data_IF_548228055194
#
_entry.id   IF_548228055194
#
_cell.length_a   1.000
_cell.length_b   1.000
_cell.length_c   1.000
_cell.angle_alpha   90.00
_cell.angle_beta   90.00
_cell.angle_gamma   90.00
#
_symmetry.space_group_name_H-M   'P 1'
#
loop_
_entity.id
_entity.type
_entity.pdbx_description
1 polymer ?
#
# COMPACT_ATOMS: atom_id res chain seq x y z
N UNK A 1 5.10 13.06 -13.10
CA UNK A 1 5.09 12.04 -12.78
C UNK A 1 6.02 11.15 -12.74
N UNK A 2 6.07 10.10 -13.48
CA UNK A 2 5.82 8.66 -13.82
C UNK A 2 7.39 8.45 -13.66
N UNK A 3 8.46 8.97 -14.09
CA UNK A 3 9.48 8.77 -14.06
C UNK A 3 10.28 9.55 -11.93
N UNK A 4 9.37 10.01 -11.56
CA UNK A 4 9.83 10.40 -10.43
C UNK A 4 9.27 9.36 -9.12
N UNK A 5 8.60 8.40 -9.53
CA UNK A 5 8.33 7.16 -8.67
C UNK A 5 8.66 6.30 -8.63
N UNK A 6 9.62 5.97 -10.11
CA UNK A 6 10.30 5.07 -10.14
C UNK A 6 11.41 4.75 -9.41
N UNK A 7 11.69 3.02 -8.49
CA UNK A 7 12.63 3.11 -7.86
C UNK A 7 11.85 2.06 -6.35
N UNK A 8 12.71 2.67 -5.18
CA UNK A 8 12.19 1.81 -3.62
C UNK A 8 12.01 2.53 -2.94
N UNK A 9 11.32 2.04 -2.59
CA UNK A 9 9.98 3.09 -1.06
C UNK A 9 10.25 2.04 0.04
N UNK A 10 10.12 2.94 1.44
CA UNK A 10 10.20 2.73 2.65
C UNK A 10 9.22 2.77 2.91
N UNK A 11 8.49 1.94 3.57
CA UNK A 11 7.04 2.61 4.64
C UNK A 11 7.64 2.76 5.56
N UNK A 12 7.19 4.33 5.99
CA UNK A 12 7.33 5.26 7.25
C UNK A 12 5.87 5.67 7.78
N UNK A 13 4.85 5.18 7.25
CA UNK A 13 3.45 5.49 8.08
C UNK A 13 2.17 4.97 7.14
N UNK A 14 1.23 3.79 8.06
CA UNK A 14 0.22 3.49 7.52
C UNK A 14 -0.97 3.75 7.99
N UNK A 15 -1.49 4.67 7.66
CA UNK A 15 -2.53 5.54 8.52
C UNK A 15 -4.01 4.79 8.13
N UNK A 16 -5.15 4.31 8.84
CA UNK A 16 -6.32 3.69 8.47
C UNK A 16 -7.38 5.37 9.08
N UNK A 17 -8.40 5.42 8.09
CA UNK A 17 -8.83 6.92 8.70
C UNK A 17 -10.18 6.11 8.51
N UNK A 18 -11.32 5.66 9.51
CA UNK A 18 -12.29 4.81 9.23
C UNK A 18 -13.42 6.17 8.99
N UNK A 19 -14.55 5.53 8.40
CA UNK A 19 -15.94 6.83 8.00
C UNK A 19 -16.66 6.96 9.79
N UNK A 20 -16.25 6.45 10.66
CA UNK A 20 -16.69 7.15 11.97
C UNK A 20 -16.09 8.15 12.34
N UNK A 21 -14.66 7.96 11.79
CA UNK A 21 -14.63 9.74 13.00
C UNK A 21 -12.81 8.40 13.22
N UNK A 22 -11.82 9.93 13.29
CA UNK A 22 -10.47 9.21 14.18
C UNK A 22 -9.85 8.62 13.02
N UNK A 23 -8.70 8.46 13.90
CA UNK A 23 -7.85 7.72 12.67
C UNK A 23 -6.76 6.86 13.59
N UNK A 24 -6.27 5.56 12.90
CA UNK A 24 -5.25 4.54 13.44
C UNK A 24 -4.20 4.02 12.77
N UNK A 25 -3.43 3.73 13.29
CA UNK A 25 -2.02 2.77 12.31
C UNK A 25 -2.69 1.87 12.05
N UNK A 26 -2.56 1.12 10.63
CA UNK A 26 -3.07 -0.19 10.24
C UNK A 26 -2.60 -1.64 10.90
N UNK A 27 -1.15 -1.26 11.98
CA UNK A 27 -0.84 -2.25 13.34
C UNK A 27 0.58 -1.39 13.53
N UNK A 28 0.96 -2.99 14.45
CA UNK A 28 2.43 -2.20 14.81
C UNK A 28 3.72 -2.53 14.28
N UNK A 29 4.47 -1.62 14.39
CA UNK A 29 5.83 -2.24 14.26
C UNK A 29 5.70 -2.65 12.46
N UNK A 30 5.11 -1.60 11.63
CA UNK A 30 5.08 -2.07 10.05
C UNK A 30 6.67 -1.88 10.13
N UNK A 31 6.38 -2.89 8.68
CA UNK A 31 7.54 -2.57 7.55
C UNK A 31 6.94 -3.41 6.46
N UNK A 32 7.66 -1.89 5.24
CA UNK A 32 7.23 -2.19 4.09
C UNK A 32 8.00 -1.26 3.22
N UNK A 33 8.07 -1.81 1.78
CA UNK A 33 8.72 -1.73 0.39
C UNK A 33 7.66 -1.70 -0.64
N UNK A 34 7.96 -0.11 -1.29
CA UNK A 34 7.33 -0.49 -2.56
C UNK A 34 8.31 -0.19 -3.76
N UNK A 35 8.08 -1.12 -4.40
CA UNK A 35 9.08 -0.89 -5.68
C UNK A 35 8.09 -0.38 -6.90
N UNK A 36 8.37 0.45 -7.49
CA UNK A 36 8.30 1.10 -9.04
C UNK A 36 9.18 0.62 -10.10
N UNK A 37 8.92 -0.01 -10.92
CA UNK A 37 9.95 0.14 -12.00
C UNK A 37 9.63 0.94 -13.29
N UNK A 38 11.16 0.53 -13.58
CA UNK A 38 10.81 2.08 -15.50
C UNK A 38 9.74 0.67 -16.18
N UNK A 39 10.06 -0.51 -16.16
CA UNK A 39 9.07 -1.46 -17.35
C UNK A 39 7.75 -1.22 -17.44
N UNK A 40 7.39 -0.70 -15.96
CA UNK A 40 6.08 -0.18 -15.49
C UNK A 40 5.15 -1.67 -14.84
N UNK A 41 6.14 -2.38 -13.78
CA UNK A 41 5.62 -3.16 -12.72
C UNK A 41 5.69 -2.51 -11.64
N UNK A 42 5.15 -2.85 -10.48
CA UNK A 42 4.56 -2.49 -8.80
C UNK A 42 4.79 -3.87 -8.06
N UNK A 43 5.57 -3.51 -7.12
CA UNK A 43 5.45 -4.56 -6.22
C UNK A 43 5.70 -3.91 -4.62
N UNK A 44 4.13 -4.27 -3.67
CA UNK A 44 4.08 -3.70 -2.59
C UNK A 44 4.02 -5.07 -1.63
N UNK A 45 4.91 -4.76 -0.28
CA UNK A 45 4.91 -5.59 0.74
C UNK A 45 4.87 -4.86 1.90
N UNK A 46 4.12 -5.58 2.54
CA UNK A 46 3.92 -4.79 4.11
C UNK A 46 3.85 -5.79 4.98
N UNK A 47 4.29 -5.91 5.93
CA UNK A 47 4.00 -6.53 6.99
C UNK A 47 3.83 -5.98 8.39
N UNK A 48 3.10 -6.41 9.43
CA UNK A 48 2.93 -5.75 10.88
C UNK A 48 4.29 -6.87 11.67
N UNK A 49 4.96 -6.39 12.62
CA UNK A 49 5.64 -6.64 12.97
C UNK A 49 5.15 -7.72 14.47
N UNK A 50 3.84 -7.21 15.22
CA UNK A 50 3.13 -8.17 15.84
C UNK A 50 1.90 -8.72 14.98
N UNK A 51 1.66 -10.06 15.04
CA UNK A 51 0.42 -10.59 14.25
C UNK A 51 -0.98 -10.24 15.29
N UNK A 52 -2.06 -10.00 14.91
CA UNK A 52 -3.28 -9.93 15.97
C UNK A 52 -3.41 -11.61 16.39
N UNK A 53 -4.45 -11.37 17.46
CA UNK A 53 -4.12 -12.19 18.20
C UNK A 53 -5.57 -13.13 18.08
N UNK A 54 -6.10 -13.77 17.56
CA UNK A 54 -7.31 -13.70 17.42
C UNK A 54 -8.11 -14.96 17.86
N UNK A 55 -7.11 -15.87 17.92
CA UNK A 55 -7.60 -16.79 18.21
C UNK A 55 -7.68 -17.99 17.60
N UNK A 56 -7.38 -17.76 15.70
CA UNK A 56 -6.83 -18.46 14.91
C UNK A 56 -5.93 -17.82 14.07
N UNK A 57 -4.66 -18.68 14.47
CA UNK A 57 -3.51 -18.50 13.73
C UNK A 57 -3.54 -18.38 12.04
N UNK A 58 -4.29 -18.66 11.40
CA UNK A 58 -3.43 -18.61 10.19
C UNK A 58 -4.51 -17.53 9.46
N UNK A 59 -5.80 -16.89 10.38
CA UNK A 59 -6.41 -15.91 10.17
C UNK A 59 -5.37 -14.48 10.69
N UNK A 60 -4.70 -14.51 11.68
CA UNK A 60 -3.53 -13.62 12.29
C UNK A 60 -2.64 -13.71 11.15
N UNK A 61 -2.18 -14.93 10.71
CA UNK A 61 -0.79 -14.76 9.69
C UNK A 61 -1.05 -13.83 8.48
N UNK A 62 -2.54 -14.42 8.04
CA UNK A 62 -2.78 -13.73 6.95
C UNK A 62 -3.17 -12.04 6.82
N UNK A 63 -3.62 -11.29 8.36
CA UNK A 63 -3.78 -10.41 8.93
C UNK A 63 -2.95 -9.57 9.09
N UNK A 64 -1.49 -10.05 9.00
CA UNK A 64 -0.17 -9.76 9.02
C UNK A 64 0.21 -9.02 8.31
N UNK A 65 0.17 -9.50 6.71
CA UNK A 65 0.83 -9.53 5.41
C UNK A 65 -0.16 -8.73 4.86
N UNK A 66 0.17 -7.76 4.00
CA UNK A 66 -0.50 -7.38 2.12
C UNK A 66 0.49 -7.12 1.62
N UNK A 67 0.23 -8.20 0.98
CA UNK A 67 1.51 -8.37 -0.80
C UNK A 67 0.31 -8.34 -1.50
N UNK A 68 1.07 -7.37 -2.72
CA UNK A 68 0.41 -7.35 -4.12
C UNK A 68 1.55 -7.30 -5.10
N UNK A 69 1.67 -7.63 -6.72
CA UNK A 69 2.39 -7.01 -7.46
C UNK A 69 1.44 -6.87 -9.03
N UNK A 70 2.12 -6.22 -9.66
CA UNK A 70 1.10 -6.01 -11.01
C UNK A 70 1.83 -5.04 -11.88
N UNK A 71 1.41 -4.19 -12.28
CA UNK A 71 1.56 -3.18 -13.35
C UNK A 71 1.09 -2.03 -12.93
N UNK A 72 1.43 -1.34 -13.28
CA UNK A 72 1.15 0.45 -12.69
C UNK A 72 1.00 1.29 -14.11
N UNK A 73 0.07 2.34 -13.90
CA UNK A 73 0.08 3.56 -14.83
C UNK A 73 0.20 5.03 -14.03
N UNK A 74 0.60 6.11 -14.79
CA UNK A 74 0.35 7.29 -13.64
C UNK A 74 -0.22 8.39 -14.95
N UNK A 75 -1.44 8.80 -14.29
CA UNK A 75 -1.76 9.67 -14.67
C UNK A 75 -2.32 11.26 -14.08
N UNK A 76 -1.67 12.00 -14.02
CA UNK A 76 -1.45 13.30 -13.38
C UNK A 76 -0.66 12.61 -11.76
N UNK A 77 -1.74 12.91 -10.90
CA UNK A 77 -1.60 12.54 -10.00
C UNK A 77 -2.24 11.26 -9.10
N UNK A 78 -2.70 10.48 -10.50
CA UNK A 78 -3.18 8.70 -9.80
C UNK A 78 -2.21 8.07 -10.30
N UNK A 79 -2.08 7.05 -9.54
CA UNK A 79 -1.34 6.19 -10.10
C UNK A 79 -2.64 5.00 -9.72
N UNK A 80 -2.27 4.46 -10.91
CA UNK A 80 -3.41 2.76 -10.64
C UNK A 80 -2.31 1.42 -11.01
N UNK A 81 -2.65 0.80 -9.87
CA UNK A 81 -2.02 -0.63 -9.85
C UNK A 81 -2.88 -1.70 -10.13
N UNK A 82 -2.56 -2.60 -11.03
CA UNK A 82 -3.35 -3.85 -11.52
C UNK A 82 -2.85 -4.94 -11.01
N UNK A 83 -3.65 -5.64 -10.49
CA UNK A 83 -3.06 -6.84 -9.46
C UNK A 83 -2.77 -7.69 -10.05
N UNK A 84 -2.01 -8.57 -10.47
CA UNK A 84 -1.70 -9.47 -10.92
C UNK A 84 -1.85 -11.07 -9.80
N UNK A 85 -1.17 -10.25 -8.55
CA UNK A 85 -1.11 -11.58 -8.00
C UNK A 85 -0.62 -10.60 -6.49
N UNK A 86 -1.67 -11.86 -5.59
CA UNK A 86 -2.00 -11.54 -3.68
C UNK A 86 -1.92 -12.19 -3.36
N UNK A 87 -1.56 -11.80 -1.81
CA UNK A 87 -1.84 -12.52 -0.83
C UNK A 87 -3.50 -12.78 -0.31
N UNK A 88 -4.01 -11.72 -0.53
CA UNK A 88 -5.35 -12.12 -0.79
C UNK A 88 -5.74 -12.04 -2.10
N UNK A 89 -6.22 -13.40 -2.56
CA UNK A 89 -6.51 -13.74 -4.12
C UNK A 89 -7.45 -12.77 -4.88
N UNK A 90 -8.94 -12.45 -3.44
CA UNK A 90 -9.75 -11.38 -4.20
C UNK A 90 -9.60 -10.01 -4.55
N UNK A 91 -8.19 -9.52 -4.87
CA UNK A 91 -7.41 -8.43 -5.12
C UNK A 91 -6.86 -8.86 -6.99
N UNK A 92 -6.95 -10.18 -6.83
CA UNK A 92 -6.09 -10.83 -8.31
C UNK A 92 -7.34 -9.72 -9.59
N UNK A 93 -7.05 -9.35 -10.41
CA UNK A 93 -7.49 -8.90 -11.45
C UNK A 93 -8.52 -7.38 -11.31
N UNK A 94 -8.49 -6.79 -9.68
CA UNK A 94 -8.99 -5.74 -9.67
C UNK A 94 -7.68 -4.35 -9.74
N UNK A 95 -8.00 -3.11 -9.73
CA UNK A 95 -7.23 -1.71 -10.18
C UNK A 95 -7.55 -1.47 -8.76
N UNK A 96 -6.11 -0.95 -8.22
CA UNK A 96 -5.87 -0.25 -6.81
C UNK A 96 -5.53 1.39 -7.22
N UNK A 97 -6.49 1.88 -7.06
CA UNK A 97 -6.47 3.56 -7.57
C UNK A 97 -6.19 4.18 -5.89
N UNK A 98 -4.71 4.89 -6.36
CA UNK A 98 -4.11 5.40 -5.35
C UNK A 98 -3.85 7.08 -5.81
N UNK A 99 -4.31 7.97 -5.05
CA UNK A 99 -4.00 9.67 -4.87
C UNK A 99 -2.60 9.59 -4.37
N UNK A 100 -2.20 10.26 -5.26
CA UNK A 100 -0.54 10.47 -4.80
C UNK A 100 0.10 11.52 -4.70
N UNK A 101 0.96 12.38 -3.75
CA UNK A 101 1.67 13.42 -3.40
C UNK A 101 3.20 13.16 -3.37
N UNK A 102 3.49 13.45 -4.03
CA UNK A 102 5.09 13.52 -4.10
C UNK A 102 6.09 14.92 -3.82
N UNK A 103 6.79 15.19 -2.73
CA UNK A 103 7.78 16.08 -2.43
C UNK A 103 8.80 15.51 -1.76
N UNK A 104 9.71 15.98 -2.77
CA UNK A 104 11.20 15.11 -2.38
C UNK A 104 11.36 13.67 -2.59
N UNK A 105 11.97 13.11 -1.60
CA UNK A 105 11.86 11.60 -1.09
C UNK A 105 10.60 11.38 -0.53
N UNK A 106 9.51 11.87 -0.33
CA UNK A 106 8.38 11.70 0.64
C UNK A 106 7.15 11.33 -0.80
N UNK A 107 7.05 9.92 -0.70
CA UNK A 107 5.56 9.68 -1.83
C UNK A 107 4.61 9.18 -0.57
N UNK A 108 3.26 9.87 -0.39
CA UNK A 108 2.33 9.74 0.22
C UNK A 108 1.35 9.04 -0.84
N UNK A 109 0.65 8.25 -0.49
CA UNK A 109 0.02 7.30 -1.25
C UNK A 109 -1.45 7.31 -0.76
N UNK A 110 -2.81 7.45 -1.29
CA UNK A 110 -3.81 7.63 -0.54
C UNK A 110 -5.15 7.08 -1.42
N UNK A 111 -6.35 6.07 -0.75
CA UNK A 111 -7.25 5.32 -1.04
C UNK A 111 -8.34 6.30 -1.16
N UNK A 112 -9.00 6.25 -2.75
CA UNK A 112 -10.42 6.51 -2.20
C UNK A 112 -11.35 5.95 -1.14
N UNK A 113 -12.38 6.70 -1.10
CA UNK A 113 -13.67 6.54 -0.40
C UNK A 113 -13.54 5.26 -0.47
N UNK A 114 -13.46 4.04 0.55
CA UNK A 114 -13.89 2.66 0.71
C UNK A 114 -14.88 2.20 1.71
N UNK A 115 -15.31 1.19 1.62
CA UNK A 115 -16.35 0.69 2.73
C UNK A 115 -15.88 0.95 4.33
N UNK A 116 -14.45 0.34 4.56
CA UNK A 116 -14.01 0.75 5.87
C UNK A 116 -13.60 2.17 6.02
N UNK A 117 -13.59 3.04 5.12
CA UNK A 117 -13.02 4.82 5.18
C UNK A 117 -11.57 4.58 4.16
N UNK A 118 -10.54 5.44 4.15
CA UNK A 118 -9.79 5.88 3.70
C UNK A 118 -8.66 5.46 4.47
N UNK A 119 -7.27 5.24 3.45
CA UNK A 119 -6.29 5.08 4.16
C UNK A 119 -4.92 5.82 3.83
N UNK A 120 -4.03 5.94 4.22
CA UNK A 120 -2.99 7.00 3.98
C UNK A 120 -1.66 6.30 4.14
N UNK A 121 -1.01 6.18 2.92
CA UNK A 121 0.47 5.52 3.50
C UNK A 121 1.78 6.40 2.89
N UNK A 122 2.60 6.64 3.52
CA UNK A 122 3.50 7.61 3.62
C UNK A 122 4.64 6.65 3.54
N UNK A 123 5.49 6.88 2.42
CA UNK A 123 6.69 6.47 1.80
C UNK A 123 7.80 7.12 1.38
N UNK A 124 9.33 6.44 1.64
CA UNK A 124 10.63 7.54 1.85
C UNK A 124 11.21 6.62 0.62
N UNK A 125 11.92 7.40 -0.21
CA UNK A 125 12.67 6.80 -1.02
C UNK A 125 14.14 6.71 -0.65
N UNK A 126 14.18 5.11 -0.97
CA UNK A 126 15.44 4.53 -0.91
C UNK A 126 16.94 4.08 -1.73
N UNK A 127 15.93 4.18 -2.77
CA UNK A 127 16.93 4.02 -4.12
C UNK A 127 16.55 4.35 -5.17
#
# INVERSE_FOLDING_TARGET
MKNAVIGVWNLEAFTIFPKEGGSRPWGEGLRGLLIYTESGHVSVSINKSVAPKSGNPDKDTFDSVLFYAGTYSVEGNIIRHQVTQATNPDRIGREMIRFANLENTTLKLATPDEAFGKAELVWRKIA
#
